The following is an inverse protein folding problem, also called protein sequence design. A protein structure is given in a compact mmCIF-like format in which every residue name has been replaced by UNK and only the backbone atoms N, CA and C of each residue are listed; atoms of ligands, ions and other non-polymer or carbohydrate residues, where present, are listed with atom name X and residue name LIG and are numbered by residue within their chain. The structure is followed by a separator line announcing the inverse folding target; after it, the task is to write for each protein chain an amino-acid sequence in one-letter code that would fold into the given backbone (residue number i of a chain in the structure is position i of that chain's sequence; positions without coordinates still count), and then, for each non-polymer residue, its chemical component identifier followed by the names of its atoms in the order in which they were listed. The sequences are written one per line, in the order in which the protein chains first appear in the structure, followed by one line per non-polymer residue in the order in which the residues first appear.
data_IF_087273103837
#
_entry.id   IF_087273103837
#
_cell.length_a   1.000
_cell.length_b   1.000
_cell.length_c   1.000
_cell.angle_alpha   90.00
_cell.angle_beta   90.00
_cell.angle_gamma   90.00
#
_symmetry.space_group_name_H-M   'P 1'
#
loop_
_entity.id
_entity.type
_entity.pdbx_description
1 polymer ?
#
# COMPACT_ATOMS: atom_id res chain seq x y z
N UNK A 1 -27.36 -0.03 -13.38
CA UNK A 1 -25.60 1.35 -14.01
C UNK A 1 -24.27 0.64 -13.62
N UNK A 2 -24.23 -0.56 -13.45
CA UNK A 2 -22.52 -1.29 -12.67
C UNK A 2 -21.52 -1.11 -14.16
N UNK A 3 -21.81 -1.12 -15.42
CA UNK A 3 -20.85 -1.30 -16.59
C UNK A 3 -19.83 0.35 -16.64
N UNK A 4 -20.09 1.28 -16.32
CA UNK A 4 -19.56 2.53 -16.56
C UNK A 4 -18.43 2.43 -15.25
N UNK A 5 -19.02 2.48 -13.89
CA UNK A 5 -18.11 2.56 -12.59
C UNK A 5 -16.60 1.11 -13.53
N UNK A 6 -16.68 0.51 -13.39
CA UNK A 6 -15.94 -1.22 -13.56
C UNK A 6 -15.36 -0.73 -14.89
N UNK A 7 -15.89 0.17 -16.33
CA UNK A 7 -14.77 0.57 -17.07
C UNK A 7 -13.91 1.93 -16.87
N UNK A 8 -14.61 2.56 -15.98
CA UNK A 8 -13.17 3.69 -15.51
C UNK A 8 -12.44 3.22 -14.49
N UNK A 9 -12.72 2.03 -13.77
CA UNK A 9 -11.73 1.19 -13.06
C UNK A 9 -10.64 0.86 -13.73
N UNK A 10 -11.30 -0.31 -14.80
CA UNK A 10 -10.31 -0.20 -15.76
C UNK A 10 -9.00 0.30 -15.82
N UNK A 11 -9.86 1.85 -16.66
CA UNK A 11 -8.74 2.68 -17.06
C UNK A 11 -7.86 3.48 -16.21
N UNK A 12 -8.55 3.41 -15.23
CA UNK A 12 -7.46 3.84 -14.07
C UNK A 12 -6.15 3.49 -13.49
N UNK A 13 -6.83 1.45 -13.18
CA UNK A 13 -5.62 0.67 -12.89
C UNK A 13 -4.69 0.83 -14.27
N UNK A 14 -5.14 0.63 -15.50
CA UNK A 14 -4.27 0.68 -17.02
C UNK A 14 -3.41 2.00 -16.78
N UNK A 15 -3.88 2.96 -16.29
CA UNK A 15 -2.80 4.48 -16.50
C UNK A 15 -1.91 4.52 -14.92
N UNK A 16 -2.36 3.73 -14.10
CA UNK A 16 -1.27 3.42 -13.03
C UNK A 16 -2.08 4.87 -12.02
N UNK A 17 -0.75 4.80 -10.80
CA UNK A 17 -0.74 5.78 -10.02
C UNK A 17 -1.80 5.51 -8.49
N UNK A 18 -2.18 6.71 -7.87
CA UNK A 18 -3.02 6.48 -7.09
C UNK A 18 -4.57 6.52 -7.35
N UNK A 19 -5.23 5.65 -6.93
CA UNK A 19 -6.29 5.36 -7.29
C UNK A 19 -7.32 5.70 -5.60
N UNK A 20 -8.68 6.34 -5.74
CA UNK A 20 -8.85 7.02 -4.87
C UNK A 20 -9.39 6.14 -4.44
N UNK A 21 -9.84 5.87 -2.87
CA UNK A 21 -10.70 4.98 -2.19
C UNK A 21 -12.15 5.29 -1.72
N UNK A 22 -12.52 6.69 -1.96
CA UNK A 22 -13.57 7.06 -2.07
C UNK A 22 -15.15 6.29 -2.82
N UNK A 23 -15.61 5.66 -2.19
CA UNK A 23 -16.40 4.67 -2.90
C UNK A 23 -16.10 3.51 -3.95
N UNK A 24 -14.40 2.94 -3.54
CA UNK A 24 -13.94 1.83 -4.21
C UNK A 24 -14.32 0.38 -4.10
N UNK A 25 -14.93 -0.40 -4.12
CA UNK A 25 -14.91 -2.11 -3.64
C UNK A 25 -14.11 -2.33 -3.79
N UNK A 26 -13.31 -3.06 -2.56
CA UNK A 26 -12.52 -4.13 -2.52
C UNK A 26 -12.92 -5.16 -3.90
N UNK A 27 -13.39 -6.11 -3.61
CA UNK A 27 -13.85 -6.67 -4.46
C UNK A 27 -14.07 -6.17 -5.99
N UNK A 28 -14.46 -5.26 -6.74
CA UNK A 28 -14.41 -4.40 -7.91
C UNK A 28 -13.34 -3.83 -8.26
N UNK A 29 -12.43 -3.78 -7.14
CA UNK A 29 -10.76 -3.79 -7.50
C UNK A 29 -10.13 -5.09 -8.11
N UNK A 30 -10.22 -6.04 -7.03
CA UNK A 30 -9.66 -7.58 -7.01
C UNK A 30 -10.26 -8.41 -8.21
N UNK A 31 -11.47 -7.97 -8.93
CA UNK A 31 -12.11 -8.39 -9.85
C UNK A 31 -11.63 -7.33 -11.16
N UNK A 32 -11.42 -6.32 -11.22
CA UNK A 32 -10.44 -5.30 -11.57
C UNK A 32 -9.35 -5.84 -12.45
N UNK A 33 -8.14 -5.92 -11.66
CA UNK A 33 -7.06 -6.26 -11.41
C UNK A 33 -6.67 -7.79 -11.88
N UNK A 34 -7.33 -8.57 -11.40
CA UNK A 34 -7.35 -9.87 -12.04
C UNK A 34 -7.80 -9.92 -13.39
N UNK A 35 -9.08 -9.12 -14.16
CA UNK A 35 -9.49 -9.31 -15.38
C UNK A 35 -8.24 -8.83 -16.22
N UNK A 36 -7.56 -7.57 -15.75
CA UNK A 36 -6.40 -6.93 -16.36
C UNK A 36 -5.18 -7.99 -16.18
N UNK A 37 -4.78 -8.69 -15.68
CA UNK A 37 -3.99 -9.78 -15.09
C UNK A 37 -2.77 -9.07 -14.49
N UNK A 38 -3.10 -7.89 -13.46
CA UNK A 38 -2.36 -7.37 -13.14
C UNK A 38 -2.02 -7.93 -11.10
N UNK A 39 -0.92 -8.21 -10.60
CA UNK A 39 -0.71 -9.02 -9.60
C UNK A 39 -1.65 -8.00 -8.39
N UNK A 40 -2.02 -8.41 -7.43
CA UNK A 40 -2.97 -7.23 -6.37
C UNK A 40 -2.01 -7.72 -4.97
N UNK A 41 -1.29 -6.82 -4.42
CA UNK A 41 -0.67 -6.83 -3.35
C UNK A 41 -1.61 -6.37 -2.26
N UNK A 42 -1.89 -6.77 -0.80
CA UNK A 42 -2.26 -6.11 -0.25
C UNK A 42 -1.47 -5.98 1.38
N UNK A 43 -1.41 -4.82 1.48
CA UNK A 43 -0.61 -4.34 2.96
C UNK A 43 -1.56 -3.98 3.69
N UNK A 44 -1.52 -4.87 4.84
CA UNK A 44 -2.45 -4.37 5.93
C UNK A 44 -1.83 -3.26 6.78
N UNK A 45 -2.27 -2.38 6.98
CA UNK A 45 -1.56 -1.20 7.86
C UNK A 45 -2.08 -0.56 9.50
N UNK A 46 -3.53 -1.79 9.28
CA UNK A 46 -4.26 -1.22 10.58
C UNK A 46 -3.46 -1.81 12.36
N UNK A 47 -2.41 -2.44 12.22
CA UNK A 47 -1.50 -2.18 13.21
C UNK A 47 -0.55 -1.19 12.96
N UNK A 48 -0.03 -0.69 12.10
CA UNK A 48 0.78 0.05 11.82
C UNK A 48 0.70 1.04 12.73
N UNK A 49 1.61 1.65 13.89
CA UNK A 49 2.00 3.38 14.21
C UNK A 49 3.29 4.05 14.32
N UNK A 50 3.60 3.43 13.16
CA UNK A 50 4.93 4.05 12.73
C UNK A 50 5.03 3.53 11.32
N UNK A 51 6.22 4.27 10.67
CA UNK A 51 6.56 3.97 9.15
C UNK A 51 7.60 2.86 9.02
N UNK A 52 8.03 2.68 10.11
CA UNK A 52 8.96 0.93 10.36
C UNK A 52 7.70 0.02 10.07
N UNK A 53 6.49 0.07 10.78
CA UNK A 53 5.40 -0.75 10.50
C UNK A 53 4.92 -0.83 9.75
N UNK A 54 4.16 0.44 9.00
CA UNK A 54 3.87 0.10 7.39
C UNK A 54 4.98 0.15 6.44
N UNK A 55 6.18 0.15 6.46
CA UNK A 55 6.47 -0.81 5.35
C UNK A 55 7.28 -1.73 6.19
N UNK A 56 7.05 -2.69 6.97
CA UNK A 56 6.78 -3.91 7.18
C UNK A 56 5.51 -4.97 6.98
N UNK A 57 4.71 -3.75 6.98
CA UNK A 57 3.26 -4.18 6.47
C UNK A 57 3.33 -4.60 5.07
N UNK A 58 3.98 -3.80 4.26
CA UNK A 58 4.28 -3.77 2.35
C UNK A 58 5.47 -5.15 2.32
N UNK A 59 6.42 -5.06 3.18
CA UNK A 59 7.26 -6.34 2.87
C UNK A 59 6.75 -7.53 3.11
N UNK A 60 5.91 -7.87 4.10
CA UNK A 60 5.09 -8.88 4.38
C UNK A 60 4.30 -9.25 2.98
N UNK A 61 3.07 -8.16 2.17
CA UNK A 61 2.29 -8.27 1.32
C UNK A 61 2.75 -8.59 0.41
N UNK A 62 4.29 -7.81 -0.05
CA UNK A 62 4.77 -7.75 -1.29
C UNK A 62 5.49 -9.30 -1.73
N UNK A 63 5.89 -9.23 -0.19
CA UNK A 63 7.04 -10.34 -0.15
C UNK A 63 8.58 -10.13 -0.52
N UNK A 64 8.81 -9.32 -0.32
CA UNK A 64 10.09 -8.32 -0.37
C UNK A 64 10.95 -9.42 0.26
N UNK A 65 12.47 -9.15 0.03
CA UNK A 65 13.83 -9.98 0.06
C UNK A 65 13.92 -9.63 1.74
N UNK A 66 14.63 -10.47 2.40
CA UNK A 66 15.12 -10.52 4.18
C UNK A 66 16.39 -9.62 3.89
N UNK A 67 17.07 -8.57 2.75
CA UNK A 67 17.98 -7.72 2.87
C UNK A 67 17.29 -6.09 2.56
N UNK A 68 15.85 -6.17 2.82
CA UNK A 68 15.19 -4.86 2.90
C UNK A 68 15.61 -4.31 3.93
N UNK A 69 16.00 -3.16 3.42
CA UNK A 69 16.68 -1.71 3.75
C UNK A 69 16.23 -0.86 4.98
N UNK A 70 15.04 -1.01 4.76
CA UNK A 70 13.95 -0.82 6.24
C UNK A 70 14.05 1.08 5.98
N UNK A 71 13.82 1.56 4.94
CA UNK A 71 13.82 2.98 4.65
C UNK A 71 13.10 3.05 3.26
N UNK A 72 12.91 4.34 2.75
CA UNK A 72 11.82 4.97 1.53
C UNK A 72 12.48 4.36 0.28
N UNK A 73 14.06 4.31 0.03
CA UNK A 73 14.45 4.56 -0.89
C UNK A 73 14.76 2.97 -1.45
N UNK A 74 14.82 1.84 -0.27
CA UNK A 74 14.80 0.62 -0.45
C UNK A 74 13.20 -0.14 -0.89
N UNK A 75 12.10 1.08 -0.14
CA UNK A 75 10.85 0.96 -0.59
C UNK A 75 10.94 1.06 -2.25
N UNK A 76 11.18 2.43 -2.73
CA UNK A 76 11.30 2.72 -3.95
C UNK A 76 12.17 1.40 -5.30
N UNK A 77 13.14 0.94 -4.14
CA UNK A 77 14.21 -0.30 -5.17
C UNK A 77 13.26 -1.33 -5.27
N UNK A 78 12.45 -1.93 -4.19
CA UNK A 78 12.13 -2.88 -4.20
C UNK A 78 10.66 -2.95 -5.04
N UNK A 79 10.31 -1.97 -4.96
CA UNK A 79 8.61 -1.72 -5.83
C UNK A 79 8.89 -1.29 -7.23
N UNK A 80 10.26 -0.62 -7.82
CA UNK A 80 10.90 -1.05 -9.00
C UNK A 80 10.89 -2.22 -9.05
N UNK A 81 11.58 -3.10 -8.70
CA UNK A 81 12.32 -4.43 -8.97
C UNK A 81 11.12 -5.93 -9.47
N UNK A 82 9.90 -5.34 -8.24
CA UNK A 82 8.53 -6.07 -8.43
C UNK A 82 8.06 -5.71 -10.23
N UNK A 83 7.80 -4.78 -9.83
CA UNK A 83 7.10 -3.97 -11.19
C UNK A 83 7.55 -4.53 -12.34
N UNK A 84 8.92 -4.69 -12.85
CA UNK A 84 9.84 -5.34 -13.63
C UNK A 84 9.68 -6.72 -13.81
N UNK A 85 9.29 -7.11 -12.37
CA UNK A 85 9.42 -8.76 -12.57
C UNK A 85 7.94 -9.00 -12.80
N UNK A 86 6.83 -8.54 -12.79
CA UNK A 86 5.49 -8.68 -13.25
C UNK A 86 5.62 -7.86 -14.82
N UNK A 87 5.05 -8.33 -16.15
CA UNK A 87 4.78 -8.19 -16.74
C UNK A 87 3.75 -7.39 -17.51
N UNK A 88 2.89 -7.19 -16.55
CA UNK A 88 1.37 -6.53 -16.97
C UNK A 88 1.66 -5.45 -16.05
N UNK A 89 1.84 -5.81 -15.00
CA UNK A 89 2.08 -4.69 -14.04
C UNK A 89 1.33 -5.13 -12.44
N UNK A 90 1.44 -3.91 -11.54
CA UNK A 90 1.48 -4.45 -10.43
C UNK A 90 0.32 -3.50 -9.62
N UNK A 91 -0.41 -3.79 -8.78
CA UNK A 91 -1.75 -3.10 -7.77
C UNK A 91 -1.27 -3.37 -6.27
N UNK A 92 -1.08 -2.54 -5.61
CA UNK A 92 -0.52 -2.35 -3.87
C UNK A 92 -2.23 -1.55 -3.59
N UNK A 93 -2.45 -2.50 -2.52
CA UNK A 93 -3.41 -2.06 -2.10
C UNK A 93 -3.06 -1.74 0.02
N UNK A 94 -2.62 -0.48 0.11
CA UNK A 94 -2.87 -0.25 1.68
C UNK A 94 -3.94 0.29 2.36
N UNK A 95 -3.94 -1.25 3.43
CA UNK A 95 -5.39 -1.23 3.47
C UNK A 95 -5.00 -0.47 5.00
N UNK A 96 -6.11 0.08 5.29
CA UNK A 96 -6.18 0.89 7.07
C UNK A 96 -4.70 1.44 7.72
N UNK A 97 -4.21 2.23 6.42
CA UNK A 97 -3.85 3.32 6.68
C UNK A 97 -3.86 4.77 7.53
N UNK A 98 -3.35 4.90 8.89
CA UNK A 98 -3.47 6.04 10.25
C UNK A 98 -2.98 7.16 9.71
N UNK A 99 -3.61 7.77 8.48
CA UNK A 99 -2.72 8.73 8.02
C UNK A 99 -3.21 10.13 8.81
N UNK A 100 -4.03 9.96 9.43
CA UNK A 100 -4.80 10.97 10.43
C UNK A 100 -4.05 11.38 12.06
N UNK A 101 -3.30 9.99 12.03
CA UNK A 101 -2.71 10.45 13.30
C UNK A 101 -1.00 11.17 13.06
N UNK A 102 -0.66 12.02 13.68
CA UNK A 102 0.48 13.47 13.72
C UNK A 102 1.70 12.79 13.13
N UNK A 103 1.44 11.29 14.18
CA UNK A 103 2.76 10.55 13.64
C UNK A 103 3.10 10.17 12.83
N UNK A 104 2.26 9.98 11.76
CA UNK A 104 2.15 9.28 10.90
C UNK A 104 1.77 9.95 9.34
N UNK A 105 1.10 10.89 9.74
CA UNK A 105 0.62 12.11 8.59
C UNK A 105 2.03 12.53 7.56
N UNK A 106 3.14 12.61 8.05
CA UNK A 106 4.27 13.02 7.33
C UNK A 106 4.90 11.27 6.64
N UNK A 107 5.10 11.10 7.22
CA UNK A 107 5.34 9.50 7.07
C UNK A 107 4.65 8.63 5.50
N UNK A 108 3.45 8.87 6.05
CA UNK A 108 2.20 8.47 4.87
C UNK A 108 2.67 9.29 3.40
N UNK A 109 2.37 10.47 3.84
CA UNK A 109 2.64 11.00 2.27
C UNK A 109 4.04 10.99 2.18
N UNK A 110 5.00 10.85 2.50
CA UNK A 110 5.88 10.25 2.19
C UNK A 110 6.53 8.95 1.28
N UNK A 111 5.46 7.92 1.83
CA UNK A 111 5.18 6.65 1.24
C UNK A 111 4.56 6.67 -0.10
N UNK A 112 3.64 7.86 0.03
CA UNK A 112 2.41 8.03 -0.85
C UNK A 112 3.37 8.35 -2.19
N UNK A 113 4.46 9.14 -1.74
CA UNK A 113 5.47 10.31 -2.72
C UNK A 113 6.20 9.07 -3.40
N UNK A 114 6.67 8.39 -2.68
CA UNK A 114 7.66 6.95 -3.17
C UNK A 114 6.90 6.11 -4.09
N UNK A 115 5.56 5.62 -3.72
CA UNK A 115 4.63 4.68 -4.48
C UNK A 115 4.38 6.15 -5.54
N UNK A 116 4.02 6.81 -6.05
CA UNK A 116 3.84 8.15 -7.06
C UNK A 116 4.87 7.67 -8.11
N UNK A 117 6.12 7.78 -7.68
CA UNK A 117 7.35 8.16 -8.03
C UNK A 117 7.76 6.37 -8.84
N UNK A 118 7.27 5.16 -7.96
CA UNK A 118 7.34 3.90 -9.00
C UNK A 118 6.18 3.77 -9.40
N UNK A 119 5.00 4.32 -9.56
CA UNK A 119 3.99 4.26 -10.81
C UNK A 119 4.45 5.18 -11.73
N UNK A 120 5.36 6.18 -11.64
CA UNK A 120 6.04 6.72 -13.20
C UNK A 120 7.12 6.03 -13.45
N UNK A 121 8.08 5.16 -13.05
CA UNK A 121 9.17 4.37 -13.09
C UNK A 121 8.10 2.99 -14.27
N UNK A 122 7.14 2.93 -13.56
CA UNK A 122 6.74 1.82 -13.82
C UNK A 122 6.14 1.57 -15.86
N UNK A 123 5.39 3.00 -15.59
CA UNK A 123 4.96 3.80 -16.68
C UNK A 123 6.00 4.15 -18.14
N UNK A 124 7.04 4.74 -17.86
CA UNK A 124 8.45 4.69 -18.19
C UNK A 124 8.94 3.40 -19.28
N UNK A 125 8.89 2.01 -18.67
CA UNK A 125 8.88 1.02 -18.51
C UNK A 125 7.71 0.04 -19.37
N UNK A 126 6.90 0.33 -19.63
CA UNK A 126 5.81 0.18 -20.41
C UNK A 126 5.25 -1.31 -19.58
N UNK A 127 4.93 -0.79 -18.42
CA UNK A 127 4.30 -1.42 -17.00
C UNK A 127 3.24 -0.20 -16.37
N UNK A 128 2.39 -1.24 -15.46
CA UNK A 128 1.17 -0.26 -14.64
C UNK A 128 1.84 -0.51 -13.02
N UNK A 129 1.68 0.29 -12.48
CA UNK A 129 2.05 0.40 -11.38
C UNK A 129 0.88 1.08 -10.54
N UNK A 130 -0.57 0.62 -10.02
CA UNK A 130 -1.39 1.31 -9.51
C UNK A 130 -1.09 0.83 -8.05
N UNK A 131 -1.83 2.28 -7.14
CA UNK A 131 -1.67 1.82 -5.61
C UNK A 131 -3.28 2.52 -4.95
N UNK A 132 -4.12 1.93 -3.98
CA UNK A 132 -4.85 1.95 -3.07
C UNK A 132 -4.28 2.63 -1.90
N UNK A 133 -5.06 3.53 -1.47
CA UNK A 133 -4.97 4.34 -0.03
C UNK A 133 -5.96 4.08 1.12
N UNK A 134 -6.67 3.02 1.19
CA UNK A 134 -7.40 3.03 2.79
C UNK A 134 -7.52 4.16 3.53
N UNK A 135 -7.65 5.08 4.00
CA UNK A 135 -7.36 5.71 4.85
C UNK A 135 -8.43 5.57 6.16
N UNK A 136 -7.69 4.78 7.35
CA UNK A 136 -8.95 4.44 8.28
C UNK A 136 -9.05 5.52 9.25
N UNK A 137 -8.74 6.87 8.92
CA UNK A 137 -8.61 8.15 9.46
C UNK A 137 -7.23 8.70 10.87
N UNK A 138 -8.10 8.96 11.87
CA UNK A 138 -7.47 9.07 13.12
C UNK A 138 -7.40 7.60 14.08
N UNK A 139 -6.36 6.85 14.69
CA UNK A 139 -6.41 5.66 15.31
C UNK A 139 -7.31 6.40 16.90
N UNK A 140 -8.24 5.99 16.86
CA UNK A 140 -8.88 6.34 18.28
C UNK A 140 -8.04 5.96 19.43
N UNK A 141 -7.82 7.27 20.01
CA UNK A 141 -6.92 7.09 20.98
C UNK A 141 -6.87 6.58 22.00
N UNK A 142 -5.48 5.37 22.13
CA UNK A 142 -5.25 4.49 23.03
C UNK A 142 -6.29 4.80 24.63
N UNK A 143 -7.51 3.95 25.08
CA UNK A 143 -8.13 4.46 26.09
C UNK A 143 -6.96 4.26 27.12
N UNK A 144 -6.70 5.21 27.75
CA UNK A 144 -5.45 5.54 29.17
C UNK A 144 -6.08 4.34 30.32
N UNK A 145 -5.26 3.11 30.06
CA UNK A 145 -5.03 2.70 31.37
C UNK A 145 -5.12 1.00 31.21
N UNK A 146 -4.56 0.61 30.36
CA UNK A 146 -3.69 -0.65 30.15
C UNK A 146 -2.29 -0.91 29.94
N UNK A 147 -1.60 -0.41 31.09
CA UNK A 147 -0.12 -0.56 31.56
C UNK A 147 0.58 -1.86 30.71
N UNK A 148 1.60 -2.11 29.87
CA UNK A 148 1.71 -3.31 29.14
C UNK A 148 2.13 -4.35 30.41
N UNK A 149 1.92 -5.60 30.32
CA UNK A 149 2.20 -6.22 31.18
C UNK A 149 4.38 -6.30 31.49
N UNK A 150 5.09 -6.68 32.15
CA UNK A 150 6.51 -6.02 32.32
C UNK A 150 6.74 -7.84 31.39
N UNK A 151 7.44 -8.40 30.64
CA UNK A 151 7.94 -8.84 30.36
C UNK A 151 8.58 -10.11 30.91
N UNK A 152 8.14 -10.97 31.32
CA UNK A 152 8.77 -11.60 32.43
C UNK A 152 10.57 -11.77 32.64
N UNK A 153 10.48 -11.63 34.23
CA UNK A 153 11.85 -11.75 34.44
C UNK A 153 11.64 -13.48 34.42
N UNK A 154 12.90 -14.03 34.12
CA UNK A 154 13.16 -15.38 34.21
C UNK A 154 14.90 -15.76 33.95
N UNK A 155 15.75 -15.36 34.52
CA UNK A 155 16.59 -16.36 35.07
C UNK A 155 16.97 -16.14 36.63
#
# INVERSE_FOLDING_TARGET
MTRNAQSTLHKQLKRGGALAHDGLDKKAVVDAAHELGLALFVANCDPARSRSAVLRAIVKAVDFPEYFGGNLDALYDCLCDTVLDHKTGVVLWLYKLHSGDPALEEDAARIESVCADAAEFAHENGRTFAYVVEHAGKHPDPEPGVAAAPYGEND
#
